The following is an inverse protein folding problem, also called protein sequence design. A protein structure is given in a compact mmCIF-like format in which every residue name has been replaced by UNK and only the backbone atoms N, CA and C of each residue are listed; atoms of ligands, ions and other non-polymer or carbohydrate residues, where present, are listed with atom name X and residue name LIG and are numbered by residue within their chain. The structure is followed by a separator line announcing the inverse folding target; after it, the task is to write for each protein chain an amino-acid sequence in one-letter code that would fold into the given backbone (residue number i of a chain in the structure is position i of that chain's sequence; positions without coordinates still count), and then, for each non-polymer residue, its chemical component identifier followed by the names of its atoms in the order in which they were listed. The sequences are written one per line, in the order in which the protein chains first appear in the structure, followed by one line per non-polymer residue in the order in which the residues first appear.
data_IF_296973827954
#
_entry.id   IF_296973827954
#
_cell.length_a   1.000
_cell.length_b   1.000
_cell.length_c   1.000
_cell.angle_alpha   90.00
_cell.angle_beta   90.00
_cell.angle_gamma   90.00
#
_symmetry.space_group_name_H-M   'P 1'
#
loop_
_entity.id
_entity.type
_entity.pdbx_description
1 polymer ?
#
# COMPACT_ATOMS: atom_id res chain seq x y z
N UNK A 1 -48.28 -1.42 21.03
CA UNK A 1 -47.72 -0.19 20.79
C UNK A 1 -46.07 -0.13 21.40
N UNK A 2 -45.63 -1.00 20.64
CA UNK A 2 -43.96 -1.33 20.95
C UNK A 2 -42.79 -1.85 19.58
N UNK A 3 -43.79 -1.31 18.49
CA UNK A 3 -42.50 -2.04 17.48
C UNK A 3 -41.73 -0.83 16.39
N UNK A 4 -41.61 0.29 16.97
CA UNK A 4 -40.87 1.53 16.11
C UNK A 4 -39.83 1.96 16.92
N UNK A 5 -39.33 1.71 17.75
CA UNK A 5 -37.58 1.74 18.64
C UNK A 5 -36.40 0.89 18.08
N UNK A 6 -37.12 -0.17 16.74
CA UNK A 6 -35.72 -0.34 15.93
C UNK A 6 -35.19 0.00 14.90
N UNK A 7 -35.62 1.92 14.81
CA UNK A 7 -35.71 2.29 13.71
C UNK A 7 -33.90 3.53 14.14
N UNK A 8 -32.60 2.83 13.54
CA UNK A 8 -31.50 4.21 13.56
C UNK A 8 -30.36 3.08 13.76
N UNK A 9 -29.72 1.70 14.29
CA UNK A 9 -28.31 1.02 14.15
C UNK A 9 -28.15 1.70 12.67
N UNK A 10 -27.85 2.44 12.41
CA UNK A 10 -26.45 2.89 11.11
C UNK A 10 -25.46 1.90 11.36
N UNK A 11 -25.05 1.04 10.60
CA UNK A 11 -23.96 0.22 10.80
C UNK A 11 -22.68 1.57 11.11
N UNK A 12 -22.76 1.33 12.20
CA UNK A 12 -21.74 2.46 12.83
C UNK A 12 -20.05 1.99 11.81
N UNK A 13 -19.75 2.81 11.11
CA UNK A 13 -18.43 3.11 10.52
C UNK A 13 -17.56 2.98 11.44
N UNK A 14 -16.73 1.74 11.80
CA UNK A 14 -15.77 1.80 12.99
C UNK A 14 -14.73 3.22 13.12
N UNK A 15 -15.19 4.10 14.13
CA UNK A 15 -14.50 5.21 14.05
C UNK A 15 -12.87 5.45 13.86
N UNK A 16 -12.09 3.86 13.90
CA UNK A 16 -10.51 3.79 13.46
C UNK A 16 -10.25 2.79 12.74
N UNK A 17 -11.02 2.38 11.73
CA UNK A 17 -10.75 2.01 10.89
C UNK A 17 -9.38 2.01 9.97
N UNK A 18 -9.10 3.38 9.42
CA UNK A 18 -7.85 3.74 8.83
C UNK A 18 -6.75 3.67 10.20
N UNK A 19 -7.09 3.54 11.34
CA UNK A 19 -5.60 3.47 12.31
C UNK A 19 -5.41 1.68 12.15
N UNK A 20 -6.19 0.41 12.65
CA UNK A 20 -5.93 -0.64 12.45
C UNK A 20 -5.43 -0.89 10.74
N UNK A 21 -6.22 -0.20 9.53
CA UNK A 21 -5.67 -0.42 8.34
C UNK A 21 -4.00 -0.14 7.98
N UNK A 22 -3.65 1.31 8.29
CA UNK A 22 -2.71 1.51 8.34
C UNK A 22 -1.06 1.04 9.42
N UNK A 23 -1.98 0.41 10.74
CA UNK A 23 -0.89 -0.26 11.44
C UNK A 23 -0.78 -1.65 10.93
N UNK A 24 -1.56 -2.68 10.60
CA UNK A 24 -1.64 -3.49 9.39
C UNK A 24 -0.69 -3.94 8.52
N UNK A 25 -0.96 -2.68 7.89
CA UNK A 25 0.25 -2.16 6.39
C UNK A 25 1.45 -2.42 7.06
N UNK A 26 1.83 -1.34 7.60
CA UNK A 26 3.31 -1.04 8.39
C UNK A 26 3.77 -2.14 8.58
N UNK A 27 3.21 -2.83 9.55
CA UNK A 27 4.23 -3.98 10.25
C UNK A 27 4.24 -5.10 8.93
N UNK A 28 3.31 -5.35 8.33
CA UNK A 28 3.54 -6.25 7.32
C UNK A 28 4.49 -5.70 6.37
N UNK A 29 4.85 -4.65 6.10
CA UNK A 29 6.09 -3.53 5.25
C UNK A 29 6.98 -3.86 6.06
N UNK A 30 7.02 -3.56 7.57
CA UNK A 30 8.24 -3.84 7.78
C UNK A 30 8.36 -5.40 8.23
N UNK A 31 7.78 -6.37 8.28
CA UNK A 31 7.82 -7.78 7.95
C UNK A 31 9.04 -8.36 6.49
N UNK A 32 8.08 -7.73 5.67
CA UNK A 32 8.76 -7.97 4.11
C UNK A 32 10.22 -7.12 4.36
N UNK A 33 10.64 -6.23 4.45
CA UNK A 33 11.99 -5.28 4.55
C UNK A 33 12.53 -6.57 5.60
N UNK A 34 12.27 -6.33 6.62
CA UNK A 34 13.13 -7.78 7.00
C UNK A 34 13.76 -8.67 6.88
N UNK A 35 12.46 -9.72 6.14
CA UNK A 35 12.95 -10.58 5.25
C UNK A 35 13.74 -9.99 4.36
N UNK A 36 13.82 -9.16 3.15
CA UNK A 36 14.27 -8.69 2.35
C UNK A 36 16.06 -8.97 2.66
N UNK A 37 16.60 -7.90 3.92
CA UNK A 37 17.46 -7.65 4.55
C UNK A 37 18.36 -9.29 5.33
N UNK A 38 17.22 -9.92 5.22
CA UNK A 38 17.45 -11.54 5.67
C UNK A 38 18.39 -12.36 4.58
N UNK A 39 18.43 -11.91 3.10
CA UNK A 39 19.00 -12.41 2.13
C UNK A 39 17.71 -13.21 1.58
N UNK A 40 16.72 -13.21 2.27
CA UNK A 40 15.54 -14.09 0.97
C UNK A 40 15.30 -13.70 -0.11
N UNK A 41 15.23 -14.32 -1.28
CA UNK A 41 15.48 -13.85 -2.71
C UNK A 41 15.02 -12.72 -2.97
N UNK A 42 15.15 -11.67 -3.87
CA UNK A 42 14.56 -10.53 -4.21
C UNK A 42 13.32 -10.83 -5.14
N UNK A 43 13.14 -12.01 -6.10
CA UNK A 43 11.87 -12.85 -6.17
C UNK A 43 10.85 -13.39 -5.49
N UNK A 44 11.64 -13.65 -4.74
CA UNK A 44 10.58 -14.24 -3.00
C UNK A 44 9.93 -12.96 -2.76
N UNK A 45 10.79 -12.06 -2.64
CA UNK A 45 10.46 -10.73 -1.49
C UNK A 45 9.36 -10.36 -2.64
N UNK A 46 9.45 -9.91 -3.85
CA UNK A 46 8.35 -9.85 -4.84
C UNK A 46 6.71 -10.54 -4.82
N UNK A 47 6.88 -11.75 -4.56
CA UNK A 47 5.68 -12.39 -4.72
C UNK A 47 5.42 -12.54 -3.23
N UNK A 48 5.72 -12.24 -1.94
CA UNK A 48 5.30 -12.65 -0.79
C UNK A 48 4.79 -11.11 -0.24
N UNK A 49 5.59 -9.87 -0.72
CA UNK A 49 5.17 -8.30 -0.72
C UNK A 49 3.67 -8.78 -0.72
N UNK A 50 3.42 -8.36 -2.32
CA UNK A 50 2.12 -8.15 -2.27
C UNK A 50 0.57 -9.37 -1.24
N UNK A 51 1.25 -10.69 -1.09
CA UNK A 51 0.75 -11.41 0.06
C UNK A 51 0.77 -11.29 1.24
N UNK A 52 1.73 -10.64 2.11
CA UNK A 52 1.54 -9.92 3.35
C UNK A 52 0.54 -8.90 3.10
N UNK A 53 0.67 -7.82 2.42
CA UNK A 53 0.26 -6.62 2.55
C UNK A 53 -1.45 -6.93 2.21
N UNK A 54 -1.70 -7.87 1.31
CA UNK A 54 -2.67 -8.10 0.88
C UNK A 54 -3.62 -9.22 2.27
N UNK A 55 -2.57 -9.71 2.83
CA UNK A 55 -3.42 -10.55 4.16
C UNK A 55 -3.59 -9.88 5.19
N UNK A 56 -2.91 -8.76 5.78
CA UNK A 56 -2.98 -7.47 6.26
C UNK A 56 -3.88 -7.10 6.53
N UNK A 57 -4.06 -6.64 5.24
CA UNK A 57 -5.48 -5.64 4.64
C UNK A 57 -6.58 -6.28 4.58
N UNK A 58 -6.60 -7.65 3.93
CA UNK A 58 -7.92 -8.39 4.25
C UNK A 58 -8.31 -9.24 5.91
N UNK A 59 -7.42 -9.00 6.95
CA UNK A 59 -7.73 -8.84 8.03
C UNK A 59 -8.47 -8.49 8.31
N UNK A 60 -8.67 -7.24 7.96
CA UNK A 60 -9.47 -6.37 8.57
C UNK A 60 -10.68 -6.00 7.89
N UNK A 61 -10.21 -5.92 6.24
CA UNK A 61 -11.54 -6.03 4.99
C UNK A 61 -12.68 -7.07 5.66
N UNK A 62 -12.47 -8.26 6.17
CA UNK A 62 -12.80 -9.62 5.55
C UNK A 62 -14.15 -9.17 6.91
N UNK A 63 -14.40 -8.00 8.10
CA UNK A 63 -15.05 -7.85 9.28
C UNK A 63 -16.36 -6.95 8.27
N UNK A 64 -15.91 -6.12 7.33
CA UNK A 64 -16.78 -5.09 6.15
C UNK A 64 -17.55 -5.40 4.94
N UNK A 65 -16.83 -6.50 4.32
CA UNK A 65 -17.27 -6.59 2.88
C UNK A 65 -16.74 -8.35 2.67
N UNK A 66 -18.60 -8.82 2.83
CA UNK A 66 -18.48 -10.18 2.22
C UNK A 66 -17.55 -10.56 0.99
N UNK A 67 -17.14 -11.70 0.91
CA UNK A 67 -16.08 -12.27 -0.52
C UNK A 67 -14.93 -11.48 -0.07
N UNK A 68 -14.18 -10.43 0.88
CA UNK A 68 -13.09 -9.74 0.42
C UNK A 68 -11.90 -10.85 0.53
N UNK A 69 -12.09 -12.28 0.55
CA UNK A 69 -11.12 -12.93 0.19
C UNK A 69 -10.24 -12.96 -0.96
N UNK A 70 -10.96 -12.97 -1.94
CA UNK A 70 -10.16 -12.50 -2.97
C UNK A 70 -8.85 -11.15 -3.33
N UNK A 71 -9.19 -10.55 -2.06
CA UNK A 71 -8.62 -9.43 -1.82
C UNK A 71 -6.68 -9.90 -1.92
N UNK A 72 -6.64 -10.34 -1.27
CA UNK A 72 -5.32 -11.33 -1.09
C UNK A 72 -4.95 -12.07 -2.53
N UNK A 73 -5.54 -12.18 -3.54
CA UNK A 73 -4.97 -12.76 -4.41
C UNK A 73 -5.09 -11.57 -5.75
N UNK A 74 -5.49 -10.59 -5.71
CA UNK A 74 -6.01 -9.46 -6.29
C UNK A 74 -4.59 -8.31 -5.71
N UNK A 75 -4.38 -8.12 -4.67
CA UNK A 75 -3.06 -7.44 -3.78
C UNK A 75 -1.82 -8.28 -4.80
N UNK A 76 -2.00 -9.58 -4.32
CA UNK A 76 -0.25 -10.38 -5.08
C UNK A 76 -0.06 -10.12 -6.38
N UNK A 77 -1.27 -9.92 -7.29
CA UNK A 77 -1.09 -10.25 -8.60
C UNK A 77 -0.76 -8.62 -9.39
N UNK A 78 -1.56 -7.82 -8.43
CA UNK A 78 -1.19 -6.26 -8.62
C UNK A 78 0.20 -5.58 -8.30
N UNK A 79 0.51 -6.22 -7.06
CA UNK A 79 1.72 -5.82 -7.01
C UNK A 79 2.73 -6.72 -7.91
N UNK A 80 2.96 -7.91 -8.00
CA UNK A 80 3.03 -8.41 -8.89
C UNK A 80 3.27 -7.84 -10.67
N UNK A 81 1.96 -7.42 -11.19
CA UNK A 81 2.19 -6.67 -12.46
C UNK A 81 2.81 -5.47 -12.35
N UNK A 82 2.56 -4.45 -11.15
CA UNK A 82 2.77 -3.40 -10.79
C UNK A 82 4.89 -3.49 -11.29
N UNK A 83 5.42 -4.25 -10.41
CA UNK A 83 6.78 -4.40 -10.54
C UNK A 83 7.00 -4.86 -11.76
N UNK A 84 6.58 -6.18 -12.82
CA UNK A 84 6.94 -6.25 -13.75
C UNK A 84 6.76 -5.09 -15.13
N UNK A 85 6.04 -4.18 -14.75
CA UNK A 85 5.44 -2.57 -15.43
C UNK A 85 6.53 -1.63 -15.69
N UNK A 86 7.04 -2.00 -13.63
CA UNK A 86 8.32 -0.33 -13.90
C UNK A 86 9.46 -1.33 -14.24
N UNK A 87 9.74 -2.53 -14.00
CA UNK A 87 10.92 -2.68 -14.92
C UNK A 87 10.76 -2.84 -16.47
N UNK A 88 9.96 -3.01 -16.87
CA UNK A 88 9.71 -2.74 -18.05
C UNK A 88 9.56 -1.59 -18.83
N UNK A 89 9.16 -0.55 -17.96
CA UNK A 89 9.55 0.88 -18.10
C UNK A 89 11.10 1.65 -17.68
N UNK A 90 11.69 1.17 -16.64
CA UNK A 90 12.93 1.09 -16.93
C UNK A 90 13.75 1.47 -17.92
N UNK A 91 13.93 0.01 -18.79
CA UNK A 91 14.40 0.19 -20.21
C UNK A 91 14.16 1.08 -21.25
N UNK A 92 12.60 1.26 -21.03
CA UNK A 92 12.16 2.59 -22.18
C UNK A 92 13.01 3.82 -21.89
N UNK A 93 13.08 4.38 -20.73
CA UNK A 93 13.39 5.29 -19.93
C UNK A 93 14.66 5.37 -19.57
N UNK A 94 15.83 4.65 -19.63
CA UNK A 94 16.75 4.64 -19.76
C UNK A 94 17.58 6.22 -19.99
N UNK A 95 17.18 6.52 -21.20
CA UNK A 95 17.85 7.96 -21.80
C UNK A 95 17.92 9.19 -20.97
N UNK A 96 15.98 8.97 -20.20
CA UNK A 96 16.09 9.73 -18.68
C UNK A 96 17.00 9.50 -17.53
N UNK A 97 16.88 8.17 -17.42
CA UNK A 97 17.18 7.80 -16.56
C UNK A 97 18.91 8.32 -16.20
N UNK A 98 19.89 8.27 -17.10
CA UNK A 98 21.19 8.74 -17.13
C UNK A 98 21.22 10.23 -16.97
N UNK A 99 19.94 10.76 -17.92
CA UNK A 99 20.31 12.51 -17.36
C UNK A 99 20.01 12.82 -16.31
N UNK A 100 18.57 12.55 -15.56
CA UNK A 100 18.83 12.53 -14.18
C UNK A 100 19.64 12.55 -12.86
N UNK A 101 20.67 10.85 -13.26
CA UNK A 101 21.44 10.61 -12.45
C UNK A 101 22.91 11.67 -12.53
N UNK A 102 23.19 12.01 -13.58
CA UNK A 102 24.05 13.41 -13.82
C UNK A 102 23.70 14.39 -12.58
N UNK A 103 22.16 14.76 -12.73
CA UNK A 103 22.00 15.61 -11.81
C UNK A 103 21.56 15.29 -9.89
N UNK A 104 21.98 14.09 -9.72
CA UNK A 104 22.58 13.60 -8.10
C UNK A 104 20.78 13.26 -7.58
N UNK A 105 20.14 13.56 -8.16
CA UNK A 105 18.27 13.39 -7.76
C UNK A 105 17.68 12.09 -8.02
N UNK A 106 18.34 11.42 -8.79
CA UNK A 106 17.61 10.10 -9.56
C UNK A 106 17.02 8.85 -8.59
N UNK A 107 17.88 8.28 -7.81
CA UNK A 107 17.17 7.47 -7.10
C UNK A 107 16.13 7.84 -6.34
N UNK A 108 16.13 9.07 -5.64
CA UNK A 108 14.98 9.64 -5.19
C UNK A 108 14.06 10.05 -5.53
N UNK A 109 14.02 10.35 -6.58
CA UNK A 109 12.92 11.37 -7.43
C UNK A 109 12.34 9.83 -8.42
N UNK A 110 13.11 8.68 -8.99
CA UNK A 110 12.51 7.67 -9.65
C UNK A 110 11.83 6.58 -8.96
N UNK A 111 12.22 6.54 -7.69
CA UNK A 111 11.46 4.89 -6.52
C UNK A 111 10.34 5.83 -6.24
N UNK A 112 10.59 7.28 -5.89
CA UNK A 112 9.91 7.81 -4.76
C UNK A 112 8.50 9.06 -5.56
N UNK A 113 8.84 9.10 -7.56
CA UNK A 113 7.57 10.43 -7.65
C UNK A 113 7.44 9.57 -8.88
N UNK A 114 7.77 8.32 -9.49
CA UNK A 114 7.57 7.47 -10.54
C UNK A 114 6.75 6.14 -10.46
N UNK A 115 8.38 5.58 -9.92
CA UNK A 115 8.16 3.58 -9.55
C UNK A 115 7.32 3.83 -8.94
N UNK A 116 7.04 4.28 -7.59
CA UNK A 116 6.20 3.31 -6.28
C UNK A 116 4.37 3.88 -6.25
N UNK A 117 4.79 5.04 -6.63
CA UNK A 117 2.66 5.62 -7.40
C UNK A 117 2.47 4.82 -8.58
N UNK A 118 3.20 4.28 -9.46
CA UNK A 118 2.93 3.68 -10.86
C UNK A 118 2.90 1.68 -10.11
N UNK A 119 3.31 1.59 -9.36
CA UNK A 119 3.04 -0.16 -8.90
C UNK A 119 2.27 0.04 -7.85
N UNK A 120 1.85 1.08 -7.05
CA UNK A 120 0.26 1.50 -5.94
C UNK A 120 -0.88 1.78 -6.71
N UNK A 121 -0.47 2.48 -7.67
CA UNK A 121 -1.85 2.56 -8.80
C UNK A 121 -2.62 1.20 -9.45
N UNK A 122 -1.29 0.56 -9.81
CA UNK A 122 -1.67 -1.05 -10.78
C UNK A 122 -1.92 -2.09 -9.20
N UNK A 123 -1.67 -1.96 -7.87
CA UNK A 123 -2.07 -2.62 -6.67
C UNK A 123 -3.57 -2.16 -6.51
N UNK A 124 -3.53 -0.97 -6.57
CA UNK A 124 -5.43 -0.23 -6.24
C UNK A 124 -5.95 -0.51 -7.33
N UNK A 125 -5.64 -0.41 -8.63
CA UNK A 125 -6.36 -0.98 -10.03
C UNK A 125 -6.71 -2.18 -9.73
N UNK A 126 -5.87 -3.56 -9.29
CA UNK A 126 -6.19 -4.49 -9.32
C UNK A 126 -7.40 -4.92 -7.81
N UNK A 127 -7.24 -3.88 -7.26
CA UNK A 127 -8.01 -4.17 -5.82
C UNK A 127 -9.42 -3.19 -6.11
N UNK A 128 -9.78 -2.76 -7.37
CA UNK A 128 -10.81 -1.96 -7.44
C UNK A 128 -12.08 -2.45 -7.61
N UNK A 129 -12.14 -3.76 -8.59
CA UNK A 129 -13.34 -4.43 -8.82
C UNK A 129 -13.61 -5.10 -7.37
N UNK A 130 -13.14 -5.05 -6.12
CA UNK A 130 -13.77 -6.03 -5.46
C UNK A 130 -14.43 -4.87 -4.44
N UNK A 131 -13.58 -3.51 -4.46
CA UNK A 131 -14.64 -2.26 -3.86
C UNK A 131 -15.68 -1.76 -4.61
N UNK A 132 -15.42 -1.68 -5.89
CA UNK A 132 -16.81 -1.31 -6.83
C UNK A 132 -18.17 -2.29 -6.78
N UNK A 133 -18.16 -3.73 -6.06
CA UNK A 133 -19.20 -4.44 -5.54
C UNK A 133 -19.44 -3.96 -4.34
N UNK A 134 -18.99 -2.96 -3.73
CA UNK A 134 -18.97 -2.75 -2.61
C UNK A 134 -19.49 -1.22 -2.02
N UNK A 135 -19.17 -0.94 -3.04
CA UNK A 135 -19.17 1.03 -2.80
C UNK A 135 -19.18 1.48 -4.28
N UNK A 136 -20.19 2.65 -3.99
CA UNK A 136 -20.48 3.34 -5.59
C UNK A 136 -19.15 4.23 -5.98
N UNK A 137 -18.43 4.78 -4.97
CA UNK A 137 -17.05 5.90 -5.00
C UNK A 137 -15.81 4.96 -5.26
N UNK A 138 -15.41 3.88 -5.65
CA UNK A 138 -14.64 3.08 -5.52
C UNK A 138 -13.88 3.69 -6.24
N UNK A 139 -14.17 4.56 -7.78
CA UNK A 139 -13.05 5.11 -8.24
C UNK A 139 -11.87 6.05 -8.13
N UNK A 140 -12.05 6.77 -6.46
CA UNK A 140 -11.23 7.13 -6.02
C UNK A 140 -9.93 6.41 -5.13
N UNK A 141 -10.23 5.20 -5.14
CA UNK A 141 -9.18 4.34 -4.65
C UNK A 141 -7.91 4.29 -5.28
N UNK A 142 -8.48 4.56 -6.98
CA UNK A 142 -7.24 4.27 -7.48
C UNK A 142 -5.88 5.55 -7.25
N UNK A 143 -6.62 6.63 -7.77
CA UNK A 143 -5.77 8.07 -7.33
C UNK A 143 -5.21 8.19 -5.96
N UNK A 144 -5.82 7.56 -4.83
CA UNK A 144 -5.71 7.26 -3.64
C UNK A 144 -4.50 6.28 -3.55
N UNK A 145 -4.23 5.23 -3.80
CA UNK A 145 -2.91 4.20 -4.08
C UNK A 145 -2.00 4.82 -4.52
N UNK A 146 -2.57 5.67 -5.83
CA UNK A 146 -1.11 6.39 -6.57
C UNK A 146 -0.33 7.55 -5.27
N UNK A 147 -1.08 8.18 -5.17
CA UNK A 147 -0.75 9.24 -3.76
C UNK A 147 0.14 9.02 -2.69
N UNK A 148 -0.53 7.35 -2.41
CA UNK A 148 -0.32 6.52 -1.15
C UNK A 148 1.63 6.47 -1.65
N UNK A 149 1.80 5.77 -3.17
CA UNK A 149 3.12 5.00 -3.20
C UNK A 149 3.93 6.16 -3.35
N UNK A 150 3.60 7.80 -3.84
CA UNK A 150 4.04 8.72 -3.84
C UNK A 150 4.77 9.24 -2.23
N UNK A 151 3.88 8.73 -1.23
CA UNK A 151 4.00 8.84 0.11
C UNK A 151 4.69 7.72 0.76
N UNK A 152 4.69 7.09 0.22
CA UNK A 152 5.03 5.62 0.79
C UNK A 152 7.19 5.60 0.55
N UNK A 153 7.44 6.38 -1.00
CA UNK A 153 8.70 5.94 -1.35
C UNK A 153 9.32 7.31 -0.42
N UNK A 154 8.63 8.17 -0.32
CA UNK A 154 9.19 9.44 0.04
C UNK A 154 9.58 9.42 1.90
N UNK A 155 8.30 8.26 2.12
CA UNK A 155 8.65 8.10 3.59
C UNK A 155 9.74 7.19 3.91
N UNK A 156 9.82 6.23 3.57
CA UNK A 156 10.63 4.85 3.26
C UNK A 156 12.57 6.05 2.79
N UNK A 157 12.44 6.29 2.08
CA UNK A 157 13.53 7.30 1.66
C UNK A 157 14.12 7.51 2.75
N UNK A 158 13.74 9.01 3.32
CA UNK A 158 13.32 10.23 4.21
C UNK A 158 14.48 8.96 5.54
N UNK A 159 13.36 7.81 6.72
CA UNK A 159 13.74 6.88 7.16
C UNK A 159 15.24 6.50 7.24
N UNK A 160 15.34 6.16 5.55
CA UNK A 160 17.16 5.43 5.40
C UNK A 160 17.78 6.83 5.62
N UNK A 161 17.64 7.62 5.25
CA UNK A 161 18.46 8.88 4.89
C UNK A 161 18.86 8.97 6.76
N UNK A 162 17.82 9.43 7.27
CA UNK A 162 17.97 10.18 8.64
C UNK A 162 18.97 8.93 9.30
N UNK A 163 18.19 7.49 9.31
CA UNK A 163 19.24 6.44 9.84
C UNK A 163 20.85 6.14 9.45
N UNK A 164 21.48 6.75 9.71
CA UNK A 164 22.89 6.65 9.22
C UNK A 164 22.88 5.22 9.28
N UNK A 165 23.98 5.07 8.23
CA UNK A 165 24.59 3.27 8.09
C UNK A 165 25.56 3.23 9.25
N UNK A 166 25.17 2.38 10.38
CA UNK A 166 26.70 2.06 11.21
C UNK A 166 26.06 1.88 12.84
N UNK A 167 24.10 2.90 12.76
CA UNK A 167 23.90 3.10 13.91
C UNK A 167 23.05 1.35 14.87
N UNK A 168 22.44 0.95 13.86
CA UNK A 168 21.44 0.40 13.44
C UNK A 168 21.68 -1.03 12.59
N UNK A 169 21.45 -2.97 13.13
CA UNK A 169 22.00 -3.38 11.70
C UNK A 169 20.89 -2.91 10.51
N UNK A 170 21.32 -3.80 9.42
CA UNK A 170 21.11 -3.16 8.20
C UNK A 170 19.33 -4.14 8.13
N UNK A 171 19.07 -4.85 8.62
CA UNK A 171 17.70 -5.63 8.38
C UNK A 171 16.99 -4.69 9.19
N UNK A 172 17.75 -4.14 10.40
CA UNK A 172 16.36 -3.53 11.26
C UNK A 172 16.20 -1.80 10.66
N UNK A 173 17.51 -1.38 10.03
CA UNK A 173 17.09 -0.46 9.10
C UNK A 173 15.75 -0.33 8.20
N UNK A 174 16.46 -1.18 7.21
CA UNK A 174 15.51 -2.00 6.14
C UNK A 174 14.14 -1.98 6.59
N UNK A 175 13.80 -2.73 7.68
CA UNK A 175 12.64 -3.08 8.00
C UNK A 175 11.77 -1.92 8.18
N UNK A 176 12.30 -0.40 9.24
CA UNK A 176 12.22 0.01 9.24
C UNK A 176 11.52 1.17 8.26
N UNK A 177 12.44 1.18 7.06
CA UNK A 177 12.40 2.05 6.27
C UNK A 177 11.06 1.54 5.28
N UNK A 178 10.94 0.00 4.87
CA UNK A 178 9.68 -0.49 4.47
C UNK A 178 8.07 -0.36 5.57
N UNK A 179 8.63 -0.66 6.69
CA UNK A 179 7.47 -0.46 7.59
C UNK A 179 6.98 1.45 7.24
N UNK A 180 7.83 2.13 7.52
CA UNK A 180 7.15 3.72 7.60
C UNK A 180 6.86 4.13 6.19
N UNK A 181 7.14 3.24 4.99
CA UNK A 181 6.71 3.55 3.80
C UNK A 181 5.22 3.18 3.37
N UNK A 182 5.13 1.23 3.72
CA UNK A 182 3.95 0.53 4.08
C UNK A 182 2.76 1.47 4.90
N UNK A 183 3.67 2.01 6.52
CA UNK A 183 2.03 2.52 7.10
C UNK A 183 1.76 4.18 6.55
N UNK A 184 2.27 4.50 6.15
CA UNK A 184 2.05 6.14 5.21
C UNK A 184 1.04 5.79 4.20
N UNK A 185 1.24 4.64 2.73
CA UNK A 185 0.87 3.96 2.25
C UNK A 185 -0.85 3.64 3.37
N UNK A 186 -0.89 3.09 3.85
CA UNK A 186 -1.69 2.73 4.92
C UNK A 186 -2.73 3.69 5.49
N UNK A 187 -1.76 5.17 5.99
CA UNK A 187 -2.63 5.75 6.29
C UNK A 187 -3.44 6.71 5.07
N UNK A 188 -2.69 6.75 4.24
CA UNK A 188 -3.62 7.57 3.06
C UNK A 188 -4.73 6.39 2.52
N UNK A 189 -4.49 5.16 2.34
CA UNK A 189 -5.91 4.10 1.14
C UNK A 189 -6.26 4.01 2.78
N UNK A 190 -6.22 3.87 4.03
CA UNK A 190 -7.20 3.62 5.13
C UNK A 190 -8.31 5.07 5.74
N UNK A 191 -7.86 5.60 5.56
CA UNK A 191 -8.81 7.55 5.77
C UNK A 191 -9.33 7.32 4.17
N UNK A 192 -9.46 6.77 3.13
CA UNK A 192 -10.14 6.83 2.01
C UNK A 192 -11.11 5.66 2.00
N UNK A 193 -10.67 4.53 2.98
CA UNK A 193 -11.51 3.52 2.68
C UNK A 193 -12.46 3.66 3.87
N UNK A 194 -12.45 4.28 5.30
CA UNK A 194 -13.10 4.50 6.08
C UNK A 194 -13.84 5.63 5.17
N UNK A 195 -13.18 6.52 4.67
CA UNK A 195 -14.40 7.66 4.05
C UNK A 195 -15.13 6.86 2.97
N UNK A 196 -14.96 5.71 2.27
CA UNK A 196 -15.57 4.83 1.26
C UNK A 196 -16.80 3.96 1.82
N UNK A 197 -17.00 3.71 2.72
CA UNK A 197 -17.28 2.92 3.67
C UNK A 197 -18.49 3.78 4.66
N UNK A 198 -18.24 4.93 4.95
CA UNK A 198 -19.08 5.92 5.63
C UNK A 198 -20.04 5.88 4.22
N UNK A 199 -19.98 6.22 3.14
CA UNK A 199 -20.62 7.09 2.20
C UNK A 199 -21.52 5.63 1.21
N UNK A 200 -21.12 4.51 1.96
CA UNK A 200 -22.49 3.20 0.84
C UNK A 200 -23.77 3.28 2.04
N UNK A 201 -23.77 3.83 2.79
CA UNK A 201 -24.84 3.51 3.48
C UNK A 201 -26.04 5.06 3.80
N UNK A 202 -25.78 6.48 2.37
CA UNK A 202 -26.45 7.42 2.21
C UNK A 202 -26.48 7.36 1.15
#
# INVERSE_FOLDING_TARGET
MGQYEQRGKTPQAVPHLWLWWAVATGIAGALVGALEASGFQFLATVFFTGLFIGTAQWLILRHYIPKSFWWIAVSTLGWFFGLMLMVSLDVVLDLIIQFLTRLGAWQVFWMNLVGEPVVLAILGAAQLPILWRAVRKAYWWLPVSALGGALQGASGSAVAYVIQPGVLSGTFVTALSYGSGWLTYGIVTGICLQWLLRHQFR
#
